data_IF_025445335596
#
_entry.id   IF_025445335596
#
_cell.length_a   1.000
_cell.length_b   1.000
_cell.length_c   1.000
_cell.angle_alpha   90.00
_cell.angle_beta   90.00
_cell.angle_gamma   90.00
#
_symmetry.space_group_name_H-M   'P 1'
#
loop_
_entity.id
_entity.type
_entity.pdbx_description
1 polymer ?
#
# COMPACT_ATOMS: atom_id res chain seq x y z
N UNK A 1 -11.19 -6.04 -15.90
CA UNK A 1 -11.39 -5.79 -14.75
C UNK A 1 -12.01 -4.27 -14.14
N UNK A 2 -12.38 -3.25 -15.32
CA UNK A 2 -12.78 -2.40 -14.97
C UNK A 2 -14.60 -2.14 -14.98
N UNK A 3 -14.87 -2.77 -16.10
CA UNK A 3 -16.28 -3.50 -15.66
C UNK A 3 -16.55 -4.31 -14.25
N UNK A 4 -16.34 -4.93 -13.70
CA UNK A 4 -16.27 -5.65 -12.73
C UNK A 4 -15.97 -4.37 -11.16
N UNK A 5 -15.67 -3.17 -11.38
CA UNK A 5 -15.88 -2.15 -10.78
C UNK A 5 -14.43 -2.09 -9.84
N UNK A 6 -13.33 -2.89 -10.69
CA UNK A 6 -12.27 -2.67 -10.25
C UNK A 6 -11.38 -0.91 -10.04
N UNK A 7 -10.66 -0.21 -9.45
CA UNK A 7 -10.84 1.25 -9.33
C UNK A 7 -9.53 1.74 -10.27
N UNK A 8 -8.47 0.67 -10.22
CA UNK A 8 -7.16 0.90 -11.14
C UNK A 8 -6.51 -0.32 -11.31
N UNK A 9 -6.02 -1.14 -12.32
CA UNK A 9 -5.15 -1.77 -13.06
C UNK A 9 -4.13 -1.77 -13.57
N UNK A 10 -3.30 -3.14 -13.22
CA UNK A 10 -1.93 -2.72 -13.70
C UNK A 10 -1.23 -3.73 -14.21
N UNK A 11 -0.51 -4.21 -14.84
CA UNK A 11 -0.19 -5.85 -15.83
C UNK A 11 1.73 -5.39 -15.59
N UNK A 12 2.18 -6.82 -14.49
CA UNK A 12 3.59 -6.62 -14.58
C UNK A 12 4.21 -8.55 -14.81
N UNK A 13 5.76 -8.43 -15.30
CA UNK A 13 5.96 -9.66 -14.86
C UNK A 13 6.10 -9.64 -13.74
N UNK A 14 6.40 -10.96 -13.10
CA UNK A 14 6.53 -11.72 -11.71
C UNK A 14 7.91 -12.31 -11.26
N UNK A 15 8.94 -11.18 -10.64
CA UNK A 15 10.30 -11.81 -10.35
C UNK A 15 9.93 -12.88 -9.42
N UNK A 16 10.96 -13.63 -9.84
CA UNK A 16 11.10 -15.15 -8.53
C UNK A 16 11.38 -14.34 -6.99
N UNK A 17 12.07 -13.20 -6.68
CA UNK A 17 11.96 -12.78 -5.96
C UNK A 17 10.93 -12.24 -5.19
N UNK A 18 9.64 -12.11 -5.88
CA UNK A 18 8.83 -11.51 -5.62
C UNK A 18 7.50 -12.49 -5.02
N UNK A 19 7.44 -13.83 -5.21
CA UNK A 19 7.49 -14.99 -4.46
C UNK A 19 7.88 -15.42 -3.32
N UNK A 20 7.14 -15.93 -2.18
CA UNK A 20 7.58 -16.37 -0.98
C UNK A 20 8.49 -17.55 -1.21
N UNK A 21 9.33 -17.36 -0.16
CA UNK A 21 10.10 -18.70 0.10
C UNK A 21 9.71 -19.80 0.03
N UNK A 22 8.41 -19.73 1.25
CA UNK A 22 8.09 -20.91 1.59
C UNK A 22 6.08 -20.56 1.43
N UNK A 23 5.69 -21.72 1.40
CA UNK A 23 4.02 -21.93 1.83
C UNK A 23 3.46 -21.74 3.22
N UNK A 24 2.63 -21.86 3.69
CA UNK A 24 1.78 -21.32 5.23
C UNK A 24 2.05 -22.81 5.77
N UNK A 25 2.66 -23.84 5.25
CA UNK A 25 2.89 -25.24 5.99
C UNK A 25 4.59 -25.67 6.25
N UNK A 26 5.11 -24.23 5.09
CA UNK A 26 6.43 -24.29 5.55
C UNK A 26 7.60 -24.83 4.84
N UNK A 27 7.08 -25.62 3.19
CA UNK A 27 7.63 -26.05 2.30
C UNK A 27 7.77 -24.92 1.64
N UNK A 28 9.19 -25.19 0.82
CA UNK A 28 9.86 -24.27 -0.38
C UNK A 28 8.96 -24.05 -1.12
N UNK A 29 8.50 -22.80 -1.97
CA UNK A 29 7.97 -22.76 -3.23
C UNK A 29 8.60 -22.27 -4.18
N UNK A 30 8.39 -22.69 -5.14
CA UNK A 30 9.22 -22.13 -6.39
C UNK A 30 8.40 -21.33 -7.02
N UNK A 31 8.56 -19.96 -8.17
CA UNK A 31 7.44 -18.97 -8.51
C UNK A 31 7.08 -19.86 -9.70
N UNK A 32 6.04 -20.14 -9.79
CA UNK A 32 4.92 -21.12 -10.93
C UNK A 32 4.45 -20.31 -12.12
N UNK A 33 4.23 -19.22 -11.72
CA UNK A 33 3.27 -17.96 -12.90
C UNK A 33 4.24 -16.73 -13.24
N UNK A 34 4.43 -16.60 -14.45
CA UNK A 34 5.30 -15.42 -15.14
C UNK A 34 4.88 -13.80 -15.40
N UNK A 35 3.21 -13.56 -15.22
CA UNK A 35 2.82 -12.57 -15.23
C UNK A 35 1.56 -12.25 -14.01
N UNK A 36 1.53 -10.62 -13.78
CA UNK A 36 0.37 -10.83 -12.53
C UNK A 36 -0.46 -9.83 -12.99
N UNK A 37 -1.81 -9.50 -13.14
CA UNK A 37 -2.95 -8.47 -12.89
C UNK A 37 -2.72 -8.06 -11.35
N UNK A 38 -2.60 -6.93 -11.43
CA UNK A 38 -2.41 -6.35 -10.27
C UNK A 38 -4.13 -5.62 -10.26
N UNK A 39 -4.39 -5.20 -8.70
CA UNK A 39 -5.52 -5.02 -8.99
C UNK A 39 -5.54 -3.75 -7.37
N UNK A 40 -6.27 -2.48 -7.97
CA UNK A 40 -6.34 -1.56 -6.66
C UNK A 40 -7.93 -1.41 -6.54
N UNK A 41 -8.39 -1.12 -5.31
CA UNK A 41 -9.69 -1.48 -4.54
C UNK A 41 -9.59 0.41 -3.75
N UNK A 42 -10.37 1.14 -4.14
CA UNK A 42 -10.89 1.95 -3.00
C UNK A 42 -11.53 1.46 -1.11
N UNK A 43 -10.84 2.08 -0.81
CA UNK A 43 -11.20 1.62 0.59
C UNK A 43 -12.96 2.49 0.88
N UNK A 44 -13.59 2.92 0.04
CA UNK A 44 -14.36 4.15 0.41
C UNK A 44 -14.61 5.37 1.26
N UNK A 45 -13.35 6.11 0.38
CA UNK A 45 -13.40 7.46 0.71
C UNK A 45 -14.15 8.08 1.37
N UNK A 46 -15.48 8.34 1.37
CA UNK A 46 -16.10 9.38 1.94
C UNK A 46 -16.46 8.64 3.55
N UNK A 47 -16.51 7.66 3.30
CA UNK A 47 -16.69 7.04 4.66
C UNK A 47 -15.92 7.41 5.62
N UNK A 48 -14.19 7.53 5.17
CA UNK A 48 -13.21 7.35 5.66
C UNK A 48 -13.01 8.76 6.13
N UNK A 49 -13.44 9.73 5.84
CA UNK A 49 -13.26 11.04 6.10
C UNK A 49 -13.74 11.22 7.55
N UNK A 50 -14.44 9.86 8.14
CA UNK A 50 -15.01 10.36 9.24
C UNK A 50 -13.79 9.68 10.32
N UNK A 51 -12.64 8.28 10.07
CA UNK A 51 -11.80 7.85 10.44
C UNK A 51 -10.60 8.98 11.38
N UNK A 52 -10.58 8.28 12.08
CA UNK A 52 -9.21 9.42 13.08
C UNK A 52 -8.42 8.09 13.96
N UNK A 53 -8.53 7.07 13.66
CA UNK A 53 -7.44 6.16 14.11
C UNK A 53 -7.87 5.40 15.45
N UNK A 54 -8.70 5.85 16.04
CA UNK A 54 -9.12 5.18 17.22
C UNK A 54 -10.94 4.86 16.74
N UNK A 55 -10.82 4.21 15.64
CA UNK A 55 -12.90 3.82 15.43
C UNK A 55 -12.52 2.49 14.90
N UNK A 56 -13.74 2.17 14.38
CA UNK A 56 -13.70 1.07 13.57
C UNK A 56 -14.56 1.35 12.21
N UNK A 57 -14.09 2.51 11.78
CA UNK A 57 -14.07 2.90 10.34
C UNK A 57 -13.32 2.27 9.52
N UNK A 58 -11.97 2.46 9.34
CA UNK A 58 -10.76 1.60 9.07
C UNK A 58 -10.94 0.70 8.70
N UNK A 59 -11.14 -0.25 9.78
CA UNK A 59 -11.32 -2.21 9.73
C UNK A 59 -12.62 -2.14 8.70
N UNK A 60 -13.82 -1.41 8.63
CA UNK A 60 -15.00 -1.81 7.95
C UNK A 60 -14.54 -1.55 6.73
N UNK A 61 -13.60 -0.58 6.17
CA UNK A 61 -13.75 0.03 4.74
C UNK A 61 -12.15 -1.49 4.06
N UNK A 62 -11.69 -1.36 5.08
CA UNK A 62 -10.27 -2.32 4.97
C UNK A 62 -11.52 -3.76 4.61
N UNK A 63 -11.81 -4.42 5.60
CA UNK A 63 -12.56 -5.69 5.13
C UNK A 63 -13.74 -5.38 3.70
N UNK A 64 -14.17 -4.32 3.23
CA UNK A 64 -15.31 -4.33 2.29
C UNK A 64 -14.32 -3.96 1.14
N UNK A 65 -13.17 -3.59 1.37
CA UNK A 65 -12.31 -3.36 0.11
C UNK A 65 -11.73 -5.27 -0.48
N UNK A 66 -11.17 -6.22 1.05
CA UNK A 66 -10.89 -7.54 0.27
C UNK A 66 -11.91 -7.73 0.13
N UNK A 67 -13.36 -7.68 0.65
CA UNK A 67 -14.65 -8.70 -0.30
C UNK A 67 -14.07 -8.11 -1.45
N UNK A 68 -14.55 -7.32 -2.13
CA UNK A 68 -14.52 -6.75 -3.11
C UNK A 68 -13.17 -7.64 -4.05
N UNK A 69 -12.16 -7.34 -3.54
CA UNK A 69 -11.46 -8.28 -4.11
C UNK A 69 -11.24 -9.73 -4.58
N UNK A 70 -12.11 -10.11 -3.70
CA UNK A 70 -12.11 -11.20 -3.71
C UNK A 70 -12.84 -11.78 -4.51
N UNK A 71 -14.11 -11.22 -4.87
CA UNK A 71 -14.59 -11.60 -5.65
C UNK A 71 -14.70 -11.07 -7.34
N UNK A 72 -13.77 -10.08 -7.08
CA UNK A 72 -13.64 -9.72 -8.61
C UNK A 72 -12.18 -10.38 -8.94
N UNK A 73 -11.15 -10.60 -8.23
CA UNK A 73 -9.91 -11.41 -8.12
C UNK A 73 -10.16 -12.62 -8.75
N UNK A 74 -11.55 -13.22 -8.09
CA UNK A 74 -11.75 -15.19 -8.37
C UNK A 74 -12.73 -14.97 -9.88
N UNK A 75 -12.99 -14.43 -10.35
CA UNK A 75 -13.58 -14.34 -11.73
C UNK A 75 -13.04 -13.96 -12.59
N UNK A 76 -11.85 -13.10 -12.28
CA UNK A 76 -10.95 -12.84 -13.81
C UNK A 76 -10.04 -13.88 -13.44
N UNK A 77 -9.62 -14.84 -12.07
CA UNK A 77 -8.83 -16.07 -12.67
C UNK A 77 -9.82 -17.38 -13.11
N UNK A 78 -10.79 -17.05 -12.98
CA UNK A 78 -11.85 -18.35 -13.54
C UNK A 78 -11.88 -18.04 -15.10
N UNK A 79 -12.11 -16.52 -15.17
CA UNK A 79 -12.02 -16.36 -16.87
C UNK A 79 -11.15 -16.68 -17.45
N UNK A 80 -9.56 -16.20 -16.86
CA UNK A 80 -8.43 -16.87 -17.45
C UNK A 80 -8.55 -18.12 -17.70
N UNK A 81 -8.62 -19.13 -16.80
CA UNK A 81 -8.40 -20.27 -16.69
C UNK A 81 -9.66 -21.22 -17.95
N UNK A 82 -10.67 -20.66 -18.40
CA UNK A 82 -11.58 -21.06 -19.42
C UNK A 82 -10.77 -20.18 -20.71
N UNK A 83 -9.66 -19.54 -20.78
CA UNK A 83 -9.24 -19.49 -21.82
C UNK A 83 -7.99 -20.01 -22.35
N UNK A 84 -7.87 -21.13 -21.09
CA UNK A 84 -7.00 -22.24 -21.37
C UNK A 84 -5.26 -22.08 -20.55
N UNK A 85 -5.48 -20.96 -19.64
CA UNK A 85 -4.07 -20.74 -18.99
C UNK A 85 -4.16 -20.90 -17.17
N UNK A 86 -3.35 -20.90 -16.45
CA UNK A 86 -3.10 -21.12 -15.43
C UNK A 86 -3.56 -20.11 -14.53
N UNK A 87 -4.24 -19.74 -13.68
CA UNK A 87 -4.25 -18.42 -12.77
C UNK A 87 -5.07 -18.59 -11.70
N UNK A 88 -4.25 -18.01 -10.54
CA UNK A 88 -4.07 -18.14 -8.95
C UNK A 88 -4.43 -16.91 -7.91
N UNK A 89 -5.56 -16.59 -7.49
CA UNK A 89 -5.71 -15.04 -6.94
C UNK A 89 -4.62 -15.35 -5.76
N UNK A 90 -4.40 -13.88 -5.56
CA UNK A 90 -3.54 -13.51 -4.02
C UNK A 90 -4.16 -12.73 -3.36
N UNK A 91 -4.82 -12.96 -2.39
CA UNK A 91 -5.77 -11.67 -1.53
C UNK A 91 -4.70 -11.68 0.26
N UNK A 92 -5.12 -10.86 0.78
CA UNK A 92 -4.58 -10.28 2.12
C UNK A 92 -4.21 -11.93 2.85
N UNK A 93 -5.45 -12.71 3.01
CA UNK A 93 -5.84 -14.03 3.44
C UNK A 93 -5.21 -15.32 2.98
N UNK A 94 -4.89 -15.27 1.81
CA UNK A 94 -4.42 -15.88 0.82
C UNK A 94 -3.36 -15.68 -0.19
N UNK A 95 -1.98 -15.71 -0.15
CA UNK A 95 -1.45 -15.43 -1.04
C UNK A 95 0.02 -15.87 -1.12
N UNK A 96 0.69 -16.11 -2.20
CA UNK A 96 2.57 -15.98 -2.31
C UNK A 96 3.41 -15.32 -2.86
N UNK A 97 2.62 -14.21 -2.94
CA UNK A 97 3.32 -13.00 -3.36
C UNK A 97 3.38 -11.91 -2.45
N UNK A 98 4.85 -10.87 -3.07
CA UNK A 98 5.09 -9.54 -2.27
C UNK A 98 4.03 -8.95 -3.11
N UNK A 99 2.87 -8.61 -2.65
CA UNK A 99 2.29 -7.37 -3.38
C UNK A 99 3.10 -6.06 -3.45
N UNK A 100 3.36 -5.04 -2.56
CA UNK A 100 3.74 -3.82 -2.60
C UNK A 100 4.55 -3.84 -4.06
N UNK A 101 5.69 -4.76 -4.67
CA UNK A 101 6.83 -4.56 -5.21
C UNK A 101 5.97 -4.68 -6.90
N UNK A 102 4.99 -6.03 -7.13
CA UNK A 102 3.97 -6.03 -8.02
C UNK A 102 3.20 -4.92 -8.26
N UNK A 103 3.02 -3.99 -7.52
CA UNK A 103 2.41 -2.61 -8.01
C UNK A 103 3.09 -2.05 -8.17
N UNK A 104 4.43 -1.75 -8.01
CA UNK A 104 5.22 -0.82 -8.46
C UNK A 104 5.81 -1.27 -9.84
N UNK A 105 6.21 -2.69 -10.27
CA UNK A 105 6.58 -2.94 -11.19
C UNK A 105 5.05 -2.80 -12.23
N UNK A 106 3.49 -2.79 -11.98
CA UNK A 106 2.75 -2.64 -13.09
C UNK A 106 2.35 -0.75 -12.71
N UNK A 107 2.69 -0.25 -12.58
CA UNK A 107 2.83 1.43 -12.65
C UNK A 107 1.52 1.80 -12.06
N UNK A 108 1.07 1.01 -10.65
CA UNK A 108 -0.26 1.57 -10.13
C UNK A 108 0.42 2.47 -8.73
N UNK A 109 1.74 2.87 -8.67
CA UNK A 109 2.15 3.87 -7.36
C UNK A 109 3.74 3.53 -7.09
N UNK A 110 3.85 4.26 -6.09
CA UNK A 110 5.20 4.58 -5.49
C UNK A 110 5.45 3.87 -3.85
N UNK A 111 6.17 3.50 -3.66
CA UNK A 111 6.59 3.27 -2.30
C UNK A 111 6.66 4.67 -1.49
N UNK A 112 5.44 4.72 -0.41
CA UNK A 112 5.02 6.00 0.54
C UNK A 112 6.44 6.01 1.89
N UNK A 113 6.46 7.14 2.91
CA UNK A 113 7.34 7.07 3.80
C UNK A 113 5.96 6.27 5.01
N UNK A 114 4.83 6.16 4.45
CA UNK A 114 3.90 5.30 5.55
C UNK A 114 4.87 3.77 5.56
N UNK A 115 5.47 3.27 4.97
CA UNK A 115 6.56 2.36 4.57
C UNK A 115 5.96 1.28 3.45
N UNK A 116 5.90 -0.31 3.67
CA UNK A 116 5.64 -1.08 2.73
C UNK A 116 3.81 -0.66 1.92
N UNK A 117 3.61 0.59 2.27
CA UNK A 117 2.22 0.97 1.29
C UNK A 117 2.39 1.62 0.33
N UNK A 118 1.86 1.45 -0.92
CA UNK A 118 1.99 2.17 -2.69
C UNK A 118 0.90 2.75 -2.17
N UNK A 119 1.33 4.60 -2.89
CA UNK A 119 0.61 5.60 -3.00
C UNK A 119 0.38 5.52 -4.70
N UNK A 120 -1.03 5.39 -4.81
CA UNK A 120 -1.36 6.12 -5.93
C UNK A 120 -1.41 7.35 -6.45
N UNK A 121 -1.33 7.82 -7.22
CA UNK A 121 -1.06 9.71 -7.63
C UNK A 121 -3.11 9.94 -7.67
N UNK A 122 -3.76 9.51 -7.78
CA UNK A 122 -4.93 9.45 -7.63
C UNK A 122 -6.35 8.79 -6.75
N UNK A 123 -5.88 7.87 -6.67
CA UNK A 123 -6.33 7.17 -5.09
C UNK A 123 -5.98 7.62 -4.11
N UNK A 124 -4.80 8.11 -3.75
CA UNK A 124 -3.61 8.58 -2.82
C UNK A 124 -3.54 6.99 -2.25
N UNK A 125 -3.42 6.84 -0.37
CA UNK A 125 -2.65 5.58 -0.23
C UNK A 125 -3.80 4.66 0.82
N UNK A 126 -5.04 4.96 0.62
CA UNK A 126 -6.32 4.54 0.77
C UNK A 126 -7.03 3.47 0.18
N UNK A 127 -5.81 2.69 0.01
CA UNK A 127 -6.70 1.05 -1.17
C UNK A 127 -6.25 0.20 -0.18
N UNK A 128 -6.80 -1.06 -0.81
CA UNK A 128 -6.49 -2.15 -1.10
C UNK A 128 -6.03 -2.59 -2.86
N UNK A 129 -4.82 -3.88 -2.55
CA UNK A 129 -4.81 -4.52 -3.35
C UNK A 129 -4.79 -5.78 -3.50
N UNK A 130 -4.78 -6.86 -4.60
CA UNK A 130 -4.83 -8.23 -5.01
C UNK A 130 -3.88 -8.45 -6.52
N UNK A 131 -3.21 -9.74 -5.97
CA UNK A 131 -3.11 -9.76 -7.71
C UNK A 131 -3.53 -11.16 -7.62
N UNK A 132 -3.79 -10.95 -9.39
CA UNK A 132 -3.97 -12.67 -10.02
C UNK A 132 -2.89 -12.91 -10.76
N UNK A 133 -1.83 -13.97 -10.52
CA UNK A 133 -0.46 -14.20 -11.43
C UNK A 133 -1.34 -15.60 -12.27
N UNK A 134 -0.42 -15.66 -13.32
CA UNK A 134 -0.70 -16.38 -14.06
C UNK A 134 0.18 -16.59 -15.54
N UNK A 135 0.08 -17.62 -16.11
CA UNK A 135 0.72 -18.28 -17.56
C UNK A 135 0.51 -17.21 -18.68
N UNK A 136 -0.50 -16.90 -18.30
CA UNK A 136 -1.15 -16.09 -19.77
C UNK A 136 -0.10 -14.85 -20.54
N UNK A 137 0.34 -14.91 -21.50
CA UNK A 137 1.14 -13.93 -22.32
C UNK A 137 0.64 -12.75 -22.03
N UNK A 138 1.31 -11.86 -21.39
CA UNK A 138 0.47 -10.26 -21.35
C UNK A 138 1.84 -9.28 -21.05
N UNK A 139 1.63 -7.61 -22.14
CA UNK A 139 2.68 -6.87 -21.93
C UNK A 139 2.65 -6.03 -20.83
N UNK A 140 3.66 -5.94 -19.89
CA UNK A 140 3.93 -5.64 -18.59
C UNK A 140 3.42 -3.88 -18.61
N UNK A 141 3.06 -2.91 -17.94
CA UNK A 141 3.01 -1.81 -17.87
C UNK A 141 4.44 -1.33 -17.11
N UNK A 142 4.36 0.16 -17.49
CA UNK A 142 5.87 0.56 -16.64
C UNK A 142 5.83 1.19 -15.37
N UNK A 143 7.04 0.98 -14.46
CA UNK A 143 6.90 1.82 -13.46
C UNK A 143 6.46 3.48 -13.22
N UNK A 144 6.00 4.11 -12.13
CA UNK A 144 5.77 5.35 -12.32
C UNK A 144 6.08 6.35 -11.66
N UNK A 145 7.45 7.12 -11.85
CA UNK A 145 7.57 8.24 -10.63
C UNK A 145 6.67 9.63 -11.03
N UNK A 146 6.01 9.49 -9.76
CA UNK A 146 5.00 11.01 -9.93
C UNK A 146 5.85 12.11 -8.90
N UNK A 147 6.87 12.13 -8.51
CA UNK A 147 7.78 12.32 -7.65
C UNK A 147 7.32 12.53 -5.96
N UNK A 148 6.79 11.14 -5.80
CA UNK A 148 6.36 10.92 -4.22
C UNK A 148 7.74 10.90 -3.73
N UNK A 149 8.53 10.33 -3.82
CA UNK A 149 9.96 10.03 -3.28
C UNK A 149 10.10 11.85 -2.47
N UNK A 150 10.55 12.65 -3.37
CA UNK A 150 10.58 14.01 -2.87
C UNK A 150 9.80 14.41 -1.75
N UNK A 151 9.00 14.37 -2.63
CA UNK A 151 7.41 15.04 -1.25
C UNK A 151 7.41 14.39 -0.06
N UNK A 152 7.83 12.70 -0.17
CA UNK A 152 7.97 12.20 0.88
C UNK A 152 8.72 12.43 2.06
N UNK A 153 9.77 12.67 1.38
CA UNK A 153 11.58 13.07 2.13
C UNK A 153 11.59 14.64 3.06
N UNK A 154 10.39 15.63 2.35
CA UNK A 154 10.32 16.64 2.62
C UNK A 154 8.62 16.44 4.07
N UNK A 155 7.79 15.97 3.85
CA UNK A 155 6.71 15.34 4.50
C UNK A 155 6.86 14.77 5.93
N UNK A 156 6.75 14.76 6.88
CA UNK A 156 6.83 13.77 8.02
C UNK A 156 5.17 13.90 8.40
N UNK A 157 4.54 13.97 7.87
CA UNK A 157 3.10 14.25 8.31
C UNK A 157 2.34 12.97 9.16
N UNK A 158 2.58 11.79 8.22
CA UNK A 158 2.49 10.69 8.31
C UNK A 158 2.81 9.96 9.95
N UNK A 159 4.28 10.25 9.79
CA UNK A 159 5.28 9.90 11.05
C UNK A 159 4.35 10.73 12.31
N UNK A 160 4.02 11.92 12.26
CA UNK A 160 3.77 12.44 13.32
C UNK A 160 2.44 12.43 13.62
N UNK A 161 1.94 11.66 13.29
CA UNK A 161 0.29 11.56 13.34
C UNK A 161 0.42 10.41 13.58
N UNK A 162 1.35 9.34 13.48
CA UNK A 162 1.11 8.01 13.97
C UNK A 162 0.81 7.80 15.26
N UNK A 163 -0.23 7.02 15.57
CA UNK A 163 -0.48 6.76 17.19
C UNK A 163 0.41 5.64 18.11
N UNK A 164 1.08 5.07 17.02
CA UNK A 164 2.36 3.90 18.21
C UNK A 164 3.75 4.10 17.48
N UNK A 165 3.80 5.54 16.87
CA UNK A 165 5.15 6.05 16.64
C UNK A 165 5.76 4.68 15.52
N UNK A 166 4.87 4.20 14.83
CA UNK A 166 5.90 3.48 14.31
C UNK A 166 6.42 3.72 13.01
N UNK A 167 6.17 4.83 12.37
CA UNK A 167 6.33 5.19 10.79
C UNK A 167 7.78 6.33 11.38
N UNK A 168 8.49 5.83 10.50
CA UNK A 168 9.85 6.80 10.54
C UNK A 168 9.93 7.92 9.94
N UNK A 169 10.46 8.96 11.25
CA UNK A 169 10.77 10.43 10.42
C UNK A 169 12.30 10.52 10.40
N UNK A 170 12.90 9.19 9.88
CA UNK A 170 14.27 8.92 9.76
C UNK A 170 14.29 9.03 8.39
N UNK A 171 15.79 8.67 7.68
CA UNK A 171 15.94 9.02 6.45
C UNK A 171 15.71 7.27 5.65
N UNK A 172 15.69 7.07 4.35
CA UNK A 172 15.34 5.55 3.81
C UNK A 172 16.54 4.96 4.15
N UNK A 173 16.16 3.34 3.90
CA UNK A 173 17.34 2.31 4.52
C UNK A 173 16.94 1.22 3.83
N UNK A 174 17.89 0.47 3.47
CA UNK A 174 17.99 -0.58 2.81
C UNK A 174 17.45 -1.79 3.58
N UNK A 175 17.03 -2.43 3.12
CA UNK A 175 16.00 -3.59 3.86
C UNK A 175 15.68 -4.63 2.92
N UNK A 176 15.96 -5.53 2.87
CA UNK A 176 15.82 -6.94 1.88
C UNK A 176 15.82 -6.30 0.38
N UNK A 177 17.30 -5.26 0.17
CA UNK A 177 17.92 -5.11 -1.16
C UNK A 177 17.12 -4.11 -1.60
N UNK A 178 15.94 -3.28 -1.17
CA UNK A 178 15.64 -1.96 -1.89
C UNK A 178 15.26 -0.89 -0.63
N UNK A 179 15.50 0.50 -1.09
CA UNK A 179 15.29 1.46 -0.51
C UNK A 179 13.73 1.43 -0.14
N UNK A 180 13.74 1.91 1.53
CA UNK A 180 12.73 1.96 2.10
C UNK A 180 12.18 3.02 3.52
N UNK A 181 11.71 3.53 3.96
CA UNK A 181 11.43 4.67 4.96
C UNK A 181 11.12 3.08 5.47
N UNK A 182 11.60 2.57 6.55
CA UNK A 182 10.97 0.80 7.36
C UNK A 182 10.33 1.35 8.73
N UNK A 183 9.40 0.93 8.68
CA UNK A 183 8.37 1.10 9.59
C UNK A 183 8.70 0.18 10.39
N UNK A 184 8.04 0.26 11.82
CA UNK A 184 8.28 -1.11 12.87
C UNK A 184 6.81 -1.41 12.75
N UNK A 185 6.58 -2.62 11.79
CA UNK A 185 5.45 -3.30 11.63
C UNK A 185 5.19 -3.78 13.05
N UNK A 186 5.94 -4.28 13.83
CA UNK A 186 5.30 -4.62 15.25
C UNK A 186 4.62 -3.67 16.04
N UNK A 187 4.99 -2.41 15.67
CA UNK A 187 4.53 -1.48 17.13
C UNK A 187 2.98 -1.08 15.86
N UNK A 188 3.15 -0.99 14.96
CA UNK A 188 2.16 -1.02 13.92
C UNK A 188 0.73 -1.74 14.04
N UNK A 189 1.16 -2.92 14.42
CA UNK A 189 0.15 -4.37 14.44
C UNK A 189 0.13 -4.34 16.14
N UNK A 190 0.70 -4.23 16.83
CA UNK A 190 0.14 -4.05 18.55
C UNK A 190 -1.06 -3.49 18.40
N UNK A 191 -0.58 -1.93 18.28
CA UNK A 191 -1.94 -0.65 18.21
C UNK A 191 -2.66 -1.16 17.61
N UNK A 192 -3.01 -1.68 16.42
CA UNK A 192 -4.24 -2.03 15.49
C UNK A 192 -5.18 -3.28 16.08
N UNK A 193 -4.05 -4.10 16.80
CA UNK A 193 -4.88 -5.39 17.55
C UNK A 193 -5.43 -4.85 18.77
N UNK A 194 -4.75 -4.37 20.01
CA UNK A 194 -4.95 -3.95 21.18
C UNK A 194 -5.70 -2.73 21.34
N UNK A 195 -6.11 -1.75 20.42
CA UNK A 195 -6.52 -0.78 20.99
C UNK A 195 -8.25 -1.02 20.96
N UNK A 196 -8.47 -0.74 22.22
CA UNK A 196 -10.19 -0.75 22.57
C UNK A 196 -11.01 -0.15 21.92
N UNK A 197 -10.61 1.14 21.34
CA UNK A 197 -11.23 1.93 20.79
C UNK A 197 -11.71 1.54 19.07
N UNK A 198 -10.30 1.35 18.45
CA UNK A 198 -11.12 0.50 17.23
C UNK A 198 -10.02 -0.48 16.82
N UNK A 199 -10.43 -0.75 15.63
CA UNK A 199 -9.21 -1.84 14.35
C UNK A 199 -9.09 -1.36 13.51
N UNK A 200 -7.50 -1.69 12.57
CA UNK A 200 -6.73 -1.41 11.72
C UNK A 200 -6.63 0.05 11.49
N UNK A 201 -6.52 1.04 12.63
CA UNK A 201 -5.92 2.22 12.25
C UNK A 201 -6.47 3.23 11.46
N UNK A 202 -5.65 3.00 10.29
CA UNK A 202 -5.44 3.85 8.82
C UNK A 202 -4.90 5.46 9.72
N UNK A 203 -4.66 6.22 10.49
CA UNK A 203 -4.38 7.44 11.05
C UNK A 203 -3.39 7.90 9.48
N UNK A 204 -2.27 7.17 9.35
CA UNK A 204 -1.72 7.58 8.49
C UNK A 204 -1.71 7.78 6.87
N UNK A 205 -2.79 7.19 6.69
CA UNK A 205 -3.62 6.79 5.38
C UNK A 205 -4.23 8.43 5.20
N UNK A 206 -5.41 8.33 6.12
CA UNK A 206 -6.35 9.84 6.44
C UNK A 206 -5.60 10.80 6.75
N UNK A 207 -4.60 11.33 7.05
CA UNK A 207 -3.92 12.23 7.37
C UNK A 207 -3.15 12.42 5.86
N UNK A 208 -2.52 12.11 5.38
CA UNK A 208 -1.79 11.94 3.77
C UNK A 208 -2.09 13.02 3.16
N UNK A 209 -1.35 14.02 2.99
CA UNK A 209 -1.73 15.10 1.74
C UNK A 209 -2.33 14.74 0.32
N UNK A 210 -1.66 13.33 0.00
CA UNK A 210 -1.97 12.52 -1.23
C UNK A 210 -3.34 12.51 -1.12
N UNK A 211 -4.01 12.11 -0.02
CA UNK A 211 -4.98 11.02 0.54
C UNK A 211 -6.15 12.17 -0.41
N UNK A 212 -7.24 11.73 -0.84
CA UNK A 212 -8.53 12.15 -1.19
C UNK A 212 -9.17 13.39 -0.60
N UNK A 213 -9.02 13.44 0.89
CA UNK A 213 -9.11 14.79 1.84
C UNK A 213 -7.76 15.89 1.57
N UNK A 214 -7.04 15.23 1.25
CA UNK A 214 -5.67 16.39 1.13
C UNK A 214 -5.56 17.17 0.40
N UNK A 215 -4.39 18.33 0.34
CA UNK A 215 -4.00 18.93 -0.56
C UNK A 215 -4.18 18.74 -2.22
N UNK A 216 -3.26 17.53 -2.02
CA UNK A 216 -3.04 16.71 -3.40
C UNK A 216 -4.51 16.16 -4.10
N UNK A 217 -5.29 16.31 -3.50
CA UNK A 217 -6.49 15.79 -4.05
C UNK A 217 -6.95 16.68 -4.82
N UNK A 218 -6.60 18.32 -5.06
CA UNK A 218 -6.76 18.87 -5.84
C UNK A 218 -5.71 18.71 -7.51
N UNK A 219 -6.45 19.20 -8.17
CA UNK A 219 -5.82 18.85 -9.94
C UNK A 219 -4.25 19.40 -10.05
N UNK A 220 -4.29 21.00 -9.54
CA UNK A 220 -3.73 21.63 -9.36
C UNK A 220 -2.18 21.67 -8.24
N UNK A 221 -2.53 21.72 -7.06
CA UNK A 221 -1.38 21.36 -6.67
C UNK A 221 -0.70 19.83 -6.34
N UNK A 222 -1.76 19.15 -7.02
CA UNK A 222 -0.99 17.23 -7.51
C UNK A 222 -0.14 17.80 -8.96
N UNK A 223 -0.17 18.81 -9.22
CA UNK A 223 0.44 18.86 -10.36
C UNK A 223 1.37 19.87 -10.16
N UNK A 224 1.32 20.79 -9.42
CA UNK A 224 2.62 21.37 -8.93
C UNK A 224 4.06 20.36 -7.89
N UNK A 225 2.70 19.28 -6.84
CA UNK A 225 3.66 18.92 -6.82
C UNK A 225 4.88 18.02 -7.53
N UNK A 226 3.97 17.06 -8.52
CA UNK A 226 4.43 16.23 -9.08
C UNK A 226 5.74 16.78 -10.47
N UNK A 227 5.37 18.66 -10.84
CA UNK A 227 6.03 18.65 -11.46
C UNK A 227 7.78 19.91 -10.82
N UNK A 228 7.55 20.10 -9.55
CA UNK A 228 8.31 20.97 -8.73
C UNK A 228 8.58 20.50 -7.71
N UNK A 229 9.57 19.69 -7.07
CA UNK A 229 9.56 18.66 -5.89
C UNK A 229 10.20 19.80 -4.93
N UNK A 230 10.82 20.91 -5.51
CA UNK A 230 11.15 22.35 -4.67
C UNK A 230 9.75 22.49 -3.87
N UNK A 231 8.56 22.75 -3.90
CA UNK A 231 7.55 22.77 -3.86
C UNK A 231 6.73 21.93 -2.50
N UNK A 232 7.55 20.77 -2.57
CA UNK A 232 7.28 20.03 -1.25
C UNK A 232 6.90 20.27 -0.14
N UNK A 233 8.84 21.06 0.80
CA UNK A 233 7.99 21.78 2.08
C UNK A 233 6.83 22.51 2.14
N UNK A 234 6.75 23.07 1.09
CA UNK A 234 5.35 24.08 1.04
C UNK A 234 4.26 23.68 0.89
N UNK A 235 4.16 23.11 0.48
CA UNK A 235 2.83 22.17 -0.19
C UNK A 235 2.25 21.33 1.19
N UNK A 236 2.97 20.59 2.01
CA UNK A 236 3.22 20.23 3.37
C UNK A 236 2.78 21.33 4.49
N UNK A 237 3.44 22.00 3.77
CA UNK A 237 2.67 23.35 5.79
C UNK A 237 1.17 23.83 5.29
N UNK A 238 1.31 24.22 3.48
CA UNK A 238 -0.22 24.26 3.35
C UNK A 238 -1.09 23.27 3.65
N UNK A 239 -0.84 22.31 3.60
CA UNK A 239 -2.25 21.11 3.64
C UNK A 239 -2.07 20.79 5.37
N UNK A 240 -1.38 21.30 6.45
CA UNK A 240 -1.49 21.67 7.79
C UNK A 240 -2.08 22.84 8.27
N UNK A 241 -2.10 23.83 7.26
CA UNK A 241 -2.31 25.21 7.75
C UNK A 241 -4.39 25.13 7.28
N UNK A 242 -4.38 24.39 6.24
CA UNK A 242 -5.76 24.36 5.87
C UNK A 242 -6.40 22.80 6.42
N UNK A 243 -5.84 22.61 7.71
CA UNK A 243 -6.36 20.97 8.60
C UNK A 243 -6.87 20.30 7.63
N UNK A 244 -6.03 19.92 6.48
CA UNK A 244 -6.86 18.87 5.45
C UNK A 244 -6.30 17.22 6.48
N UNK A 245 -7.24 16.48 6.06
CA UNK A 245 -6.95 15.22 6.87
C UNK A 245 -7.49 14.90 8.99
N UNK A 246 -8.12 16.01 8.80
CA UNK A 246 -8.56 16.14 10.29
C UNK A 246 -9.98 15.86 10.09
N UNK A 247 -11.08 15.07 10.81
CA UNK A 247 -11.88 14.32 11.11
C UNK A 247 -13.35 14.93 10.78
N UNK A 248 -13.66 14.49 9.61
CA UNK A 248 -15.06 15.01 9.26
C UNK A 248 -16.42 14.60 10.28
N UNK A 249 -16.88 15.39 11.49
CA UNK A 249 -17.83 15.11 12.19
C UNK A 249 -19.27 14.39 11.55
N UNK A 250 -19.70 14.60 10.58
CA UNK A 250 -20.65 14.85 9.74
C UNK A 250 -20.20 13.56 9.44
N UNK A 251 -19.37 12.33 8.89
CA UNK A 251 -19.14 11.64 8.30
C UNK A 251 -18.90 10.31 9.62
N UNK A 252 -18.83 10.53 10.62
CA UNK A 252 -18.85 10.05 12.13
C UNK A 252 -19.63 9.83 13.00
N UNK A 253 -20.59 10.82 13.03
CA UNK A 253 -21.97 10.42 13.96
C UNK A 253 -22.20 9.32 14.22
N UNK A 254 -22.48 8.46 13.76
CA UNK A 254 -23.16 7.43 13.49
C UNK A 254 -22.46 6.09 13.90
N UNK A 255 -21.05 6.14 13.98
CA UNK A 255 -20.06 5.81 15.00
C UNK A 255 -19.69 6.15 16.45
N UNK A 256 -19.65 6.85 16.95
CA UNK A 256 -20.09 7.40 17.80
C UNK A 256 -21.61 7.21 19.03
N UNK A 257 -22.46 6.23 18.22
CA UNK A 257 -23.74 6.30 19.08
C UNK A 257 -23.83 4.50 19.90
N UNK A 258 -24.09 4.78 21.21
CA UNK A 258 -24.56 3.52 21.82
C UNK A 258 -25.87 3.27 22.02
N UNK A 259 -25.75 2.42 22.35
CA UNK A 259 -27.50 1.45 22.62
C UNK A 259 -27.46 1.81 24.49
N UNK A 260 -28.78 2.95 25.00
CA UNK A 260 -28.71 3.17 26.17
C UNK A 260 -29.83 2.22 27.21
N UNK A 261 -29.21 1.70 27.43
CA UNK A 261 -29.58 0.07 28.17
C UNK A 261 -30.93 0.42 28.98
N UNK A 262 -31.07 1.54 29.65
CA UNK A 262 -32.50 2.12 30.25
C UNK A 262 -33.29 2.58 29.57
N UNK A 263 -33.38 3.55 28.47
CA UNK A 263 -34.30 3.86 27.41
C UNK A 263 -34.69 3.09 26.37
N UNK A 264 -33.71 2.17 26.00
CA UNK A 264 -33.76 1.28 24.76
C UNK A 264 -33.71 1.97 23.75
N UNK A 265 -32.83 3.28 23.84
CA UNK A 265 -32.63 3.86 22.36
C UNK A 265 -31.09 4.30 22.13
N UNK A 266 -31.04 4.80 21.14
CA UNK A 266 -29.57 5.38 20.51
C UNK A 266 -29.25 6.63 21.45
N UNK A 267 -28.40 6.83 21.93
CA UNK A 267 -27.97 8.50 22.13
C UNK A 267 -26.48 8.01 21.75
N UNK A 268 -25.84 9.30 21.98
CA UNK A 268 -24.50 9.65 21.61
C UNK A 268 -23.59 8.83 22.20
N UNK A 269 -22.33 8.56 22.15
CA UNK A 269 -21.83 7.94 23.00
C UNK A 269 -21.02 8.78 23.86
N UNK A 270 -21.09 8.92 25.43
CA UNK A 270 -20.08 9.61 26.09
C UNK A 270 -18.55 9.85 25.99
N UNK A 271 -18.09 8.98 25.60
CA UNK A 271 -16.89 9.19 24.65
C UNK A 271 -16.91 9.05 23.05
N UNK A 272 -16.69 10.25 22.46
CA UNK A 272 -16.38 9.78 20.97
C UNK A 272 -14.83 9.93 21.16
N UNK A 273 -14.43 8.84 19.88
CA UNK A 273 -12.61 8.82 19.71
C UNK A 273 -12.40 9.93 18.71
N UNK A 274 -11.89 11.07 19.45
CA UNK A 274 -11.52 11.98 18.60
C UNK A 274 -9.98 12.35 18.28
N UNK A 275 -9.09 11.94 17.17
CA UNK A 275 -7.77 12.39 17.44
C UNK A 275 -7.68 13.83 16.58
N UNK A 276 -7.18 14.63 17.27
CA UNK A 276 -7.06 16.15 16.44
C UNK A 276 -5.70 15.82 15.65
N UNK A 277 -5.39 17.12 14.89
CA UNK A 277 -4.05 16.62 13.90
C UNK A 277 -3.19 17.53 14.97
N UNK A 278 -1.73 16.77 15.57
CA UNK A 278 -0.61 17.02 16.01
C UNK A 278 0.00 17.96 15.53
N UNK A 279 -0.21 19.00 14.81
CA UNK A 279 0.41 19.96 13.95
C UNK A 279 2.05 21.02 15.00
N UNK A 280 1.49 20.67 16.25
CA UNK A 280 3.12 21.17 17.28
C UNK A 280 3.73 20.63 17.17
N UNK A 281 3.89 19.35 17.13
CA UNK A 281 4.65 17.51 17.27
C UNK A 281 6.17 18.42 16.31
N UNK A 282 6.94 18.11 17.17
CA UNK A 282 8.07 18.26 16.54
C UNK A 282 8.66 16.58 16.60
N UNK A 283 8.39 16.15 15.67
CA UNK A 283 8.90 14.41 15.58
C UNK A 283 10.06 14.21 15.25
N UNK A 284 11.42 14.13 15.93
CA UNK A 284 12.72 13.90 15.47
C UNK A 284 13.30 12.47 15.59
N UNK A 285 13.65 11.80 14.96
CA UNK A 285 13.76 10.44 14.18
C UNK A 285 14.67 9.95 15.70
N UNK A 286 15.83 10.73 16.23
CA UNK A 286 16.98 10.50 17.14
C UNK A 286 16.05 9.80 18.40
N UNK A 287 14.46 10.41 18.57
CA UNK A 287 13.57 10.61 19.87
C UNK A 287 12.75 8.90 19.43
N UNK A 288 12.93 8.38 18.49
CA UNK A 288 12.43 7.13 17.57
C UNK A 288 13.19 5.74 18.24
N UNK A 289 12.40 4.90 18.67
CA UNK A 289 12.75 3.97 18.86
C UNK A 289 12.21 2.12 17.78
N UNK A 290 12.40 2.32 16.88
CA UNK A 290 12.19 1.55 16.04
C UNK A 290 12.88 0.38 15.60
N UNK A 291 12.06 -0.72 15.29
CA UNK A 291 12.76 -2.56 15.39
C UNK A 291 12.36 -2.69 14.28
N UNK A 292 12.81 -3.82 13.99
CA UNK A 292 13.02 -4.91 12.65
C UNK A 292 13.16 -6.31 12.89
N UNK A 293 12.42 -7.53 12.71
CA UNK A 293 12.67 -8.32 13.13
C UNK A 293 12.87 -9.34 11.61
N UNK A 294 13.34 -10.00 11.25
CA UNK A 294 13.91 -11.19 9.97
C UNK A 294 12.66 -12.15 9.98
N UNK A 295 12.16 -12.81 8.91
CA UNK A 295 10.97 -14.26 8.99
C UNK A 295 11.16 -14.72 9.90
N UNK A 296 12.65 -15.53 10.16
CA UNK A 296 12.99 -16.65 10.98
C UNK A 296 12.66 -16.30 12.50
N UNK A 297 12.88 -14.93 12.70
CA UNK A 297 12.47 -14.33 14.30
C UNK A 297 11.04 -13.92 14.38
N UNK A 298 10.27 -14.23 13.44
CA UNK A 298 8.79 -13.63 13.57
C UNK A 298 8.03 -14.74 14.59
N UNK A 299 7.04 -15.15 15.23
CA UNK A 299 6.25 -15.56 15.59
C UNK A 299 5.33 -16.44 14.20
N UNK A 300 5.35 -17.47 14.35
CA UNK A 300 4.08 -18.20 14.20
C UNK A 300 2.90 -17.66 13.84
N UNK A 301 1.76 -17.69 13.01
CA UNK A 301 0.39 -16.99 12.84
C UNK A 301 -0.26 -17.57 14.31
N UNK A 302 -0.62 -16.72 14.66
CA UNK A 302 -1.98 -17.47 15.86
C UNK A 302 -1.99 -18.51 16.66
N UNK A 303 -2.23 -18.76 18.18
CA UNK A 303 -1.71 -17.51 18.75
C UNK A 303 -0.85 -17.18 19.41
N UNK A 304 0.31 -16.91 18.95
CA UNK A 304 1.60 -16.72 19.45
C UNK A 304 1.63 -15.22 19.75
N UNK A 305 2.66 -15.45 21.07
CA UNK A 305 2.74 -13.73 21.28
C UNK A 305 3.69 -13.26 20.81
N UNK A 306 3.27 -11.90 20.41
CA UNK A 306 4.25 -10.72 19.83
C UNK A 306 6.07 -10.69 20.11
N UNK A 307 6.61 -10.46 19.51
CA UNK A 307 8.49 -10.70 19.04
C UNK A 307 8.84 -10.47 20.57
N UNK A 308 9.62 -11.62 21.34
CA UNK A 308 9.93 -11.41 22.79
C UNK A 308 11.28 -10.92 23.11
N UNK A 309 11.91 -10.51 21.84
CA UNK A 309 13.30 -9.08 22.19
C UNK A 309 13.01 -8.01 20.88
N UNK A 310 12.42 -7.37 21.85
CA UNK A 310 12.58 -6.16 21.50
C UNK A 310 13.67 -5.10 21.09
N UNK A 311 14.59 -5.55 22.15
CA UNK A 311 16.14 -4.87 22.18
C UNK A 311 17.05 -5.09 20.73
N UNK A 312 16.78 -7.14 20.82
CA UNK A 312 17.59 -7.11 19.19
C UNK A 312 16.29 -6.36 18.17
N UNK A 313 15.28 -6.06 18.14
CA UNK A 313 14.69 -5.86 16.88
C UNK A 313 15.25 -4.60 16.99
N UNK A 314 15.40 -3.25 18.10
CA UNK A 314 15.91 -2.10 18.21
C UNK A 314 17.58 -2.05 17.95
N UNK A 315 18.22 -3.10 17.96
CA UNK A 315 19.47 -3.15 17.42
C UNK A 315 19.93 -3.37 16.11
N UNK A 316 18.87 -4.30 15.77
CA UNK A 316 19.06 -4.79 14.24
C UNK A 316 18.72 -3.49 13.59
N UNK A 317 17.14 -2.51 13.93
CA UNK A 317 16.73 -1.41 12.85
C UNK A 317 18.07 -0.42 13.21
N UNK A 318 18.77 -0.28 13.99
CA UNK A 318 19.88 0.73 14.09
C UNK A 318 21.33 -0.16 12.83
N UNK A 319 21.34 -0.82 12.73
CA UNK A 319 22.02 -1.71 12.13
C UNK A 319 22.08 -1.60 10.61
N UNK A 320 20.70 -1.19 9.90
CA UNK A 320 20.42 -1.14 8.52
C UNK A 320 21.11 0.23 8.20
N UNK A 321 21.49 -0.17 6.79
CA UNK A 321 22.40 0.40 6.46
C UNK A 321 21.64 1.92 5.46
N UNK A 322 22.00 3.14 5.46
CA UNK A 322 21.47 4.00 4.27
C UNK A 322 21.72 3.43 2.70
N UNK A 323 21.19 4.18 2.20
CA UNK A 323 21.14 3.66 0.52
C UNK A 323 22.95 4.21 0.26
N UNK A 324 23.18 5.66 1.09
CA UNK A 324 24.55 5.58 0.41
C UNK A 324 26.02 4.72 1.06
N UNK A 325 25.39 4.29 2.02
CA UNK A 325 26.69 3.46 3.26
C UNK A 325 26.66 2.16 2.37
N UNK A 326 25.26 1.60 1.67
CA UNK A 326 24.95 0.24 1.41
C UNK A 326 26.16 0.32 -0.16
N UNK A 327 25.79 1.11 -0.78
CA UNK A 327 26.47 1.81 -2.14
C UNK A 327 28.12 1.58 -2.03
N UNK A 328 28.76 2.32 -0.97
CA UNK A 328 29.83 2.50 -0.84
C UNK A 328 30.54 0.97 -0.75
N UNK A 329 29.54 0.33 0.70
CA UNK A 329 29.98 -1.28 0.72
C UNK A 329 30.59 -1.85 -0.31
N UNK A 330 29.65 -1.82 -1.25
CA UNK A 330 29.16 -2.64 -2.88
C UNK A 330 30.64 -2.21 -3.35
N UNK A 331 30.54 -1.02 -3.76
CA UNK A 331 31.86 -0.32 -4.19
C UNK A 331 33.38 -1.07 -4.02
N UNK A 332 33.10 -1.25 -2.46
CA UNK A 332 34.61 -1.32 -1.65
C UNK A 332 34.51 -3.22 -1.69
N UNK A 333 33.50 -3.37 -2.41
CA UNK A 333 33.53 -5.18 -2.56
C UNK A 333 33.03 -5.74 -1.19
N UNK A 334 32.75 -5.03 -0.60
CA UNK A 334 31.91 -5.84 1.03
C UNK A 334 30.74 -5.87 0.88
N UNK A 335 30.46 -7.35 0.16
CA UNK A 335 28.98 -7.72 0.27
C UNK A 335 28.64 -8.90 1.02
N UNK A 336 29.36 -9.41 2.22
CA UNK A 336 28.84 -9.93 3.45
C UNK A 336 28.07 -9.32 4.24
N UNK A 337 26.61 -10.14 4.13
CA UNK A 337 25.62 -9.73 5.43
C UNK A 337 24.70 -8.74 4.36
N UNK A 338 24.67 -8.42 2.99
CA UNK A 338 24.19 -7.68 1.98
C UNK A 338 23.32 -8.63 1.35
N UNK A 339 21.97 -8.08 1.54
CA UNK A 339 20.67 -8.68 0.73
C UNK A 339 21.11 -8.52 -1.02
N UNK A 340 21.02 -9.26 -1.77
CA UNK A 340 20.86 -9.20 -3.02
C UNK A 340 20.23 -7.61 -3.44
N UNK A 341 20.36 -6.73 -4.44
CA UNK A 341 20.14 -5.58 -4.41
C UNK A 341 18.74 -5.94 -5.27
N UNK A 342 18.02 -4.89 -5.85
CA UNK A 342 16.92 -4.69 -6.62
C UNK A 342 17.55 -5.94 -8.54
N UNK A 343 16.48 -6.46 -8.89
CA UNK A 343 16.68 -6.95 -10.24
C UNK A 343 16.84 -5.59 -11.14
N UNK A 344 17.63 -6.11 -11.77
CA UNK A 344 16.93 -4.61 -12.74
C UNK A 344 15.29 -5.09 -13.23
N UNK A 345 14.92 -3.86 -14.17
CA UNK A 345 13.65 -4.28 -14.52
C UNK A 345 13.64 -4.74 -15.60
N UNK A 346 13.05 -5.80 -15.87
CA UNK A 346 12.87 -6.51 -17.55
C UNK A 346 12.76 -5.80 -18.49
N UNK A 347 13.87 -5.86 -19.66
CA UNK A 347 13.73 -4.75 -20.64
C UNK A 347 12.49 -4.65 -21.34
N UNK A 348 12.55 -3.73 -22.04
CA UNK A 348 10.98 -3.38 -22.55
C UNK A 348 10.90 -4.47 -23.37
N UNK A 349 9.41 -4.72 -23.19
CA UNK A 349 8.96 -5.93 -24.01
C UNK A 349 8.85 -5.59 -25.24
N UNK A 350 8.96 -6.22 -26.18
CA UNK A 350 8.83 -5.73 -27.73
C UNK A 350 7.58 -5.08 -27.86
N UNK A 351 7.22 -3.85 -28.32
CA UNK A 351 6.30 -3.30 -29.01
C UNK A 351 5.57 -4.00 -30.12
N UNK A 352 4.72 -4.45 -30.09
CA UNK A 352 4.13 -5.52 -31.67
C UNK A 352 3.17 -4.18 -32.15
N UNK A 353 2.81 -3.69 -32.81
CA UNK A 353 1.94 -2.81 -33.44
C UNK A 353 0.72 -3.49 -33.97
N UNK A 354 -0.52 -3.34 -33.42
CA UNK A 354 -1.36 -4.29 -33.80
C UNK A 354 -3.04 -2.90 -34.51
N UNK A 355 -3.23 -3.51 -35.39
CA UNK A 355 -4.11 -2.83 -36.03
C UNK A 355 -5.87 -3.40 -35.80
N UNK A 356 -6.90 -2.37 -35.51
CA UNK A 356 -7.95 -2.94 -34.99
C UNK A 356 -8.37 -3.45 -36.29
N UNK A 357 -8.95 -4.49 -36.32
CA UNK A 357 -9.81 -5.16 -37.24
C UNK A 357 -10.99 -5.27 -37.92
N UNK A 358 -11.12 -5.78 -36.83
CA UNK A 358 -12.87 -5.44 -36.59
C UNK A 358 -13.61 -4.77 -35.20
N UNK A 359 -15.02 -3.86 -34.86
CA UNK A 359 -15.51 -3.97 -33.97
C UNK A 359 -16.77 -4.17 -34.22
N UNK A 360 -17.67 -5.06 -33.51
CA UNK A 360 -18.86 -5.69 -33.81
C UNK A 360 -19.28 -4.98 -31.90
N UNK A 361 -21.02 -4.19 -32.34
CA UNK A 361 -21.43 -3.84 -31.30
C UNK A 361 -22.88 -4.93 -31.31
N UNK A 362 -22.61 -4.91 -29.75
CA UNK A 362 -23.16 -6.14 -29.06
C UNK A 362 -24.58 -5.84 -28.43
N UNK A 363 -24.31 -4.58 -28.03
CA UNK A 363 -25.18 -4.32 -27.27
C UNK A 363 -25.24 -2.73 -27.02
N UNK A 364 -26.27 -1.76 -26.63
CA UNK A 364 -25.92 -0.50 -26.25
C UNK A 364 -24.79 -0.37 -25.31
N UNK A 365 -23.58 0.57 -26.04
CA UNK A 365 -22.29 0.59 -24.60
C UNK A 365 -21.34 -0.54 -24.79
N UNK A 366 -21.95 -1.64 -25.17
CA UNK A 366 -20.93 -3.01 -25.27
C UNK A 366 -20.12 -3.33 -26.76
N UNK A 367 -19.27 -3.12 -27.21
CA UNK A 367 -18.45 -3.77 -28.34
C UNK A 367 -17.58 -4.65 -28.02
N UNK A 368 -17.55 -5.73 -29.36
CA UNK A 368 -15.98 -6.50 -29.48
C UNK A 368 -15.22 -5.57 -30.41
N UNK A 369 -14.24 -5.76 -29.88
CA UNK A 369 -12.92 -5.31 -30.79
C UNK A 369 -12.25 -6.29 -30.84
N UNK A 370 -11.59 -6.94 -32.27
CA UNK A 370 -10.98 -7.49 -32.76
C UNK A 370 -9.43 -7.32 -33.55
N UNK A 371 -7.96 -7.51 -32.85
CA UNK A 371 -7.18 -6.72 -33.20
C UNK A 371 -5.91 -7.98 -33.66
N UNK A 372 -5.16 -7.83 -35.21
CA UNK A 372 -4.48 -8.24 -35.64
C UNK A 372 -3.21 -7.61 -36.12
N UNK A 373 -2.40 -8.52 -35.87
CA UNK A 373 -0.73 -8.33 -36.44
C UNK A 373 -0.71 -7.20 -37.51
N UNK A 374 0.05 -6.06 -37.92
CA UNK A 374 -0.33 -5.42 -39.36
C UNK A 374 0.04 -6.34 -40.78
N UNK A 375 0.46 -7.80 -40.51
CA UNK A 375 1.07 -8.06 -41.31
C UNK A 375 0.00 -9.72 -41.73
N UNK A 376 -1.16 -9.99 -41.03
CA UNK A 376 -1.40 -11.49 -40.90
C UNK A 376 -3.09 -11.54 -40.55
#
# INVERSE_FOLDING_TARGET
SYYLGVDAVGLCAVPEWAYYSHDAGGNPMPAYHANALNLLIDQGHETMEGASGDDWISVAQSMRAYLRFSLMGGILAEQIRRLGYSARVHSVLDGDVLQPPLLLLSGLGEVSRIGEVILNPFLGPRLKSGSVTTDMPMTPDRPIDFGLQSFCESCNKCARECPSGAITAGPKLMYNGYEIWKSDAEKCARYRITNAAGGMCGRCMKTCPWNLEGLLADSLWRQVAMKLPAAAPALARLDDLLDRGSINPVKKWWWDIELDKHTGRYVQAAQTHQRTLQKDLDLRYEDQTLAVYPADKMPQPYPVTYPVNREEGIARYQALLTPAQYQARLAAGQTEGLAPGPQPLPAEPPVFPVVLHKREEMAEGLARYEFKAPDG
#
